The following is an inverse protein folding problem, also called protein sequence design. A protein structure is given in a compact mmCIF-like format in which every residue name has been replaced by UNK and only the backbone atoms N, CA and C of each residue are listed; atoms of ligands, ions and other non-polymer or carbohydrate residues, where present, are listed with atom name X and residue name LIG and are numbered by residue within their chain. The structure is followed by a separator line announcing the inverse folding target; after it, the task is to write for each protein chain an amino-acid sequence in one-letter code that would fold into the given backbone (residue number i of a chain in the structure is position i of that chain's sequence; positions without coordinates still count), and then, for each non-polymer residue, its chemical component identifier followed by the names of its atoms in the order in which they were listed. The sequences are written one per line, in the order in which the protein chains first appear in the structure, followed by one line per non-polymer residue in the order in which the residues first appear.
data_IF_113611912378
#
_entry.id   IF_113611912378
#
_cell.length_a   1.000
_cell.length_b   1.000
_cell.length_c   1.000
_cell.angle_alpha   90.00
_cell.angle_beta   90.00
_cell.angle_gamma   90.00
#
_symmetry.space_group_name_H-M   'P 1'
#
loop_
_entity.id
_entity.type
_entity.pdbx_description
1 polymer ?
#
# COMPACT_ATOMS: atom_id res chain seq x y z
N UNK A 1 -12.31 10.03 -7.65
CA UNK A 1 -13.38 9.37 -8.83
C UNK A 1 -13.04 9.51 -9.71
N UNK A 2 -12.00 8.74 -10.85
CA UNK A 2 -11.97 8.91 -12.19
C UNK A 2 -12.91 7.41 -12.69
N UNK A 3 -13.31 8.09 -13.96
CA UNK A 3 -14.35 7.71 -14.43
C UNK A 3 -13.51 6.57 -15.27
N UNK A 4 -14.03 4.90 -15.61
CA UNK A 4 -12.89 4.03 -16.39
C UNK A 4 -12.87 4.60 -18.01
N UNK A 5 -13.70 5.06 -18.44
CA UNK A 5 -13.17 5.67 -19.57
C UNK A 5 -11.89 6.65 -19.70
N UNK A 6 -12.32 7.32 -18.49
CA UNK A 6 -10.75 8.75 -18.73
C UNK A 6 -9.78 8.24 -17.99
N UNK A 7 -9.95 7.02 -17.58
CA UNK A 7 -8.54 5.99 -16.74
C UNK A 7 -7.31 6.24 -17.46
N UNK A 8 -6.24 7.08 -17.46
CA UNK A 8 -5.11 7.15 -17.78
C UNK A 8 -3.98 7.22 -17.16
N UNK A 9 -2.44 6.11 -17.53
CA UNK A 9 -1.72 6.08 -16.73
C UNK A 9 -0.48 7.47 -16.02
N UNK A 10 -0.98 8.20 -17.16
CA UNK A 10 -0.73 9.67 -16.71
C UNK A 10 -1.44 10.15 -15.68
N UNK A 11 -2.42 10.03 -15.54
CA UNK A 11 -3.10 10.71 -14.19
C UNK A 11 -2.33 9.57 -12.92
N UNK A 12 -2.44 8.39 -13.06
CA UNK A 12 -2.01 8.05 -11.92
C UNK A 12 -0.11 8.12 -11.87
N UNK A 13 0.75 8.67 -12.57
CA UNK A 13 1.86 8.89 -12.43
C UNK A 13 2.50 9.83 -11.46
N UNK A 14 1.34 10.53 -11.57
CA UNK A 14 1.73 12.38 -11.06
C UNK A 14 0.97 12.10 -9.03
N UNK A 15 0.32 11.07 -8.79
CA UNK A 15 -0.05 10.59 -7.81
C UNK A 15 0.78 9.87 -6.94
N UNK A 16 0.42 9.98 -5.43
CA UNK A 16 1.16 8.21 -4.83
C UNK A 16 0.22 7.81 -4.96
N UNK A 17 1.10 6.67 -5.13
CA UNK A 17 0.15 5.35 -5.47
C UNK A 17 -0.92 4.64 -4.33
N UNK A 18 -1.42 4.44 -4.92
CA UNK A 18 -3.05 4.28 -3.75
C UNK A 18 -2.62 2.94 -3.22
N UNK A 19 -3.26 2.66 -2.00
CA UNK A 19 -3.64 2.08 -1.29
C UNK A 19 -5.00 0.63 -1.51
N UNK A 20 -5.61 1.54 -2.29
CA UNK A 20 -6.86 0.79 -2.75
C UNK A 20 -7.27 1.13 -3.79
N UNK A 21 -7.66 0.01 -5.19
CA UNK A 21 -8.16 0.73 -5.79
C UNK A 21 -9.72 -0.36 -6.47
N UNK A 22 -10.75 0.69 -6.38
CA UNK A 22 -11.83 0.44 -6.67
C UNK A 22 -12.16 0.08 -8.18
N UNK A 23 -12.61 -0.70 -8.61
CA UNK A 23 -13.29 -0.91 -10.15
C UNK A 23 -14.88 -1.14 -10.06
N UNK A 24 -15.34 -0.83 -11.16
CA UNK A 24 -16.78 -1.50 -11.11
C UNK A 24 -16.85 -1.94 -12.36
N UNK A 25 -17.82 -3.37 -12.26
CA UNK A 25 -17.53 -4.44 -13.92
C UNK A 25 -18.59 -3.27 -14.55
N UNK A 26 -18.01 -3.29 -15.56
CA UNK A 26 -19.15 -2.60 -17.17
C UNK A 26 -18.45 -3.02 -18.28
N UNK A 27 -18.69 -2.67 -19.57
CA UNK A 27 -17.52 -2.60 -20.51
C UNK A 27 -15.61 -2.67 -20.67
N UNK A 28 -15.65 -4.09 -21.22
CA UNK A 28 -14.07 -4.05 -21.29
C UNK A 28 -13.48 -3.58 -20.12
N UNK A 29 -13.98 -3.57 -18.88
CA UNK A 29 -13.31 -3.27 -17.83
C UNK A 29 -11.89 -4.07 -17.43
N UNK A 30 -12.21 -5.70 -17.90
CA UNK A 30 -10.81 -6.56 -17.67
C UNK A 30 -9.73 -5.72 -18.25
N UNK A 31 -9.45 -5.91 -19.56
CA UNK A 31 -8.89 -5.23 -20.39
C UNK A 31 -7.92 -4.17 -20.08
N UNK A 32 -8.97 -2.97 -19.23
CA UNK A 32 -7.88 -2.23 -19.33
C UNK A 32 -7.08 -2.06 -17.89
N UNK A 33 -7.90 -2.65 -16.96
CA UNK A 33 -7.23 -3.17 -15.84
C UNK A 33 -6.15 -4.26 -16.22
N UNK A 34 -5.53 -4.82 -16.83
CA UNK A 34 -4.75 -6.07 -17.16
C UNK A 34 -3.84 -4.57 -17.70
N UNK A 35 -4.11 -4.01 -18.66
CA UNK A 35 -3.26 -3.27 -19.32
C UNK A 35 -2.22 -2.36 -18.65
N UNK A 36 -3.29 -1.85 -17.52
CA UNK A 36 -2.45 -0.91 -16.61
C UNK A 36 -2.03 -1.60 -15.44
N UNK A 37 -1.78 -2.73 -14.43
CA UNK A 37 -1.57 -3.22 -13.93
C UNK A 37 -0.06 -4.00 -15.08
N UNK A 38 -0.19 -4.02 -16.31
CA UNK A 38 1.31 -4.59 -16.88
C UNK A 38 1.82 -3.99 -17.65
N UNK A 39 1.52 -2.28 -17.49
CA UNK A 39 2.34 -1.38 -17.69
C UNK A 39 3.19 -0.50 -16.59
N UNK A 40 2.39 -0.55 -15.47
CA UNK A 40 3.53 -0.20 -14.31
C UNK A 40 3.86 -1.14 -13.25
N UNK A 41 5.02 -1.63 -13.31
CA UNK A 41 5.48 -2.64 -12.35
C UNK A 41 5.33 -2.07 -10.62
N UNK A 42 5.26 -0.36 -10.58
CA UNK A 42 5.11 -0.19 -8.84
C UNK A 42 4.05 -0.23 -8.63
N UNK A 43 2.69 -0.27 -9.44
CA UNK A 43 1.51 -0.66 -9.03
C UNK A 43 1.43 -1.86 -8.70
N UNK A 44 2.34 -3.54 -9.37
CA UNK A 44 2.16 -4.65 -9.01
C UNK A 44 3.62 -4.80 -7.35
N UNK A 45 4.22 -4.26 -7.38
CA UNK A 45 5.40 -4.08 -6.04
C UNK A 45 4.95 -3.76 -5.22
N UNK A 46 4.02 -2.66 -4.91
CA UNK A 46 3.20 -2.28 -3.79
C UNK A 46 1.97 -3.13 -3.80
N UNK A 47 2.03 -3.42 -2.07
CA UNK A 47 0.74 -4.18 -1.66
C UNK A 47 -0.86 -3.13 -2.07
N UNK A 48 -1.36 -2.88 -3.25
CA UNK A 48 -2.38 -1.93 -3.46
C UNK A 48 -3.58 -2.98 -3.72
N UNK A 49 -4.14 -3.14 -3.02
CA UNK A 49 -5.36 -3.99 -3.07
C UNK A 49 -6.42 -3.80 -4.46
N UNK A 50 -6.81 -4.44 -4.61
CA UNK A 50 -7.91 -4.08 -5.81
C UNK A 50 -9.17 -4.81 -5.48
N UNK A 51 -10.30 -4.65 -5.41
CA UNK A 51 -11.46 -4.22 -5.33
C UNK A 51 -12.38 -4.10 -6.55
N UNK A 52 -13.03 -5.33 -6.87
CA UNK A 52 -13.96 -5.10 -7.72
C UNK A 52 -15.42 -5.55 -7.15
N UNK A 53 -16.47 -4.42 -8.08
CA UNK A 53 -17.56 -4.39 -7.72
C UNK A 53 -18.56 -4.91 -9.03
N UNK A 54 -19.25 -5.78 -8.99
CA UNK A 54 -20.22 -6.29 -10.25
C UNK A 54 -21.52 -7.12 -9.52
N UNK A 55 -21.81 -7.69 -10.15
CA UNK A 55 -22.99 -8.42 -10.25
C UNK A 55 -22.33 -9.93 -9.69
N UNK A 56 -23.03 -10.27 -8.49
CA UNK A 56 -22.47 -12.12 -8.08
C UNK A 56 -22.80 -12.98 -9.02
N UNK A 57 -24.33 -13.11 -9.19
CA UNK A 57 -24.49 -14.10 -10.33
C UNK A 57 -23.41 -14.07 -11.51
N UNK A 58 -22.81 -13.01 -11.77
CA UNK A 58 -21.81 -13.19 -13.00
C UNK A 58 -20.75 -14.15 -12.72
N UNK A 59 -20.20 -15.55 -12.71
CA UNK A 59 -19.41 -16.20 -12.17
C UNK A 59 -18.19 -15.92 -13.14
N UNK A 60 -18.17 -15.30 -14.23
CA UNK A 60 -16.83 -15.09 -15.37
C UNK A 60 -16.68 -14.04 -14.81
N UNK A 61 -17.12 -12.71 -14.76
CA UNK A 61 -16.61 -11.37 -14.52
C UNK A 61 -15.89 -11.22 -12.81
N UNK A 62 -16.63 -12.43 -12.28
CA UNK A 62 -15.99 -12.59 -10.69
C UNK A 62 -14.33 -13.66 -10.98
N UNK A 63 -14.45 -14.27 -11.96
CA UNK A 63 -13.58 -15.42 -12.14
C UNK A 63 -11.95 -14.82 -12.70
N UNK A 64 -12.51 -13.43 -13.67
CA UNK A 64 -11.80 -12.83 -14.07
C UNK A 64 -11.21 -11.42 -13.04
N UNK A 65 -11.47 -10.91 -12.39
CA UNK A 65 -11.43 -10.34 -11.68
C UNK A 65 -10.06 -11.24 -10.38
N UNK A 66 -10.51 -12.33 -9.85
CA UNK A 66 -9.62 -13.40 -9.21
C UNK A 66 -8.29 -13.18 -10.05
N UNK A 67 -8.25 -13.60 -11.44
CA UNK A 67 -7.70 -13.78 -11.92
C UNK A 67 -6.40 -12.51 -12.70
N UNK A 68 -7.17 -11.42 -12.27
CA UNK A 68 -6.26 -10.33 -12.58
C UNK A 68 -5.75 -10.13 -11.03
N UNK A 69 -5.73 -10.36 -9.76
CA UNK A 69 -5.25 -10.45 -8.69
C UNK A 69 -5.91 -9.50 -7.95
N UNK A 70 -7.55 -9.42 -8.07
CA UNK A 70 -8.72 -8.82 -7.39
C UNK A 70 -8.08 -9.47 -5.55
N UNK A 71 -8.31 -8.53 -4.74
CA UNK A 71 -8.20 -9.01 -3.25
C UNK A 71 -9.59 -9.27 -2.74
N UNK A 72 -10.48 -9.20 -3.22
CA UNK A 72 -12.00 -9.14 -3.05
C UNK A 72 -13.01 -8.66 -4.48
N UNK A 73 -14.48 -9.32 -4.29
CA UNK A 73 -14.92 -9.27 -5.10
C UNK A 73 -16.47 -9.18 -4.18
N UNK A 74 -16.95 -7.41 -4.35
CA UNK A 74 -18.53 -7.69 -4.00
C UNK A 74 -19.76 -7.27 -4.65
N UNK A 75 -20.77 -7.10 -4.39
CA UNK A 75 -21.92 -6.39 -4.87
C UNK A 75 -22.28 -5.20 -5.24
N UNK A 76 -22.54 -5.04 -6.44
CA UNK A 76 -22.66 -3.24 -6.57
C UNK A 76 -23.35 -2.61 -5.55
N UNK A 77 -24.35 -3.43 -4.51
CA UNK A 77 -25.11 -2.97 -3.80
C UNK A 77 -24.43 -3.02 -1.83
N UNK A 78 -23.31 -3.86 -2.16
CA UNK A 78 -22.49 -3.77 -0.82
C UNK A 78 -22.52 -2.78 0.54
N UNK A 79 -23.36 -2.95 1.17
CA UNK A 79 -23.30 -2.57 2.49
C UNK A 79 -21.83 -2.40 3.56
N UNK A 80 -21.86 -1.06 4.08
CA UNK A 80 -20.22 -0.41 4.08
C UNK A 80 -19.69 -1.70 5.47
N UNK A 81 -20.77 -2.29 6.08
CA UNK A 81 -20.51 -3.77 7.16
C UNK A 81 -19.78 -4.35 6.56
N UNK A 82 -20.26 -5.33 5.47
CA UNK A 82 -19.26 -5.87 4.85
C UNK A 82 -17.91 -5.60 4.11
N UNK A 83 -17.76 -4.54 3.28
CA UNK A 83 -16.43 -3.43 3.20
C UNK A 83 -15.56 -3.18 4.67
N UNK A 84 -15.77 -3.02 5.76
CA UNK A 84 -15.43 -2.60 6.38
C UNK A 84 -14.26 -3.76 7.43
N UNK A 85 -14.73 -4.86 7.20
CA UNK A 85 -13.46 -5.97 7.84
C UNK A 85 -11.88 -5.90 6.76
N UNK A 86 -12.33 -5.73 5.55
CA UNK A 86 -11.08 -5.26 4.24
C UNK A 86 -10.38 -4.39 4.55
N UNK A 87 -11.42 -3.45 4.72
CA UNK A 87 -10.41 -2.00 4.52
C UNK A 87 -9.46 -1.56 6.25
N UNK A 88 -10.43 -2.56 7.49
CA UNK A 88 -9.31 -2.55 8.44
C UNK A 88 -8.12 -3.68 8.10
N UNK A 89 -8.18 -4.58 7.50
CA UNK A 89 -6.97 -5.22 7.45
C UNK A 89 -5.96 -4.25 6.42
N UNK A 90 -6.44 -4.00 5.54
CA UNK A 90 -5.65 -3.37 4.55
C UNK A 90 -4.90 -2.00 5.20
N UNK A 91 -5.12 -1.40 6.26
CA UNK A 91 -5.13 -0.05 7.00
C UNK A 91 -3.69 -1.05 7.62
N UNK A 92 -3.95 -1.92 8.44
CA UNK A 92 -3.59 -2.72 9.28
C UNK A 92 -1.99 -2.94 8.81
N UNK A 93 -2.19 -3.73 7.62
CA UNK A 93 -0.81 -4.40 7.16
C UNK A 93 -0.23 -2.94 6.03
N UNK A 94 -0.82 -2.13 5.82
CA UNK A 94 0.05 -0.92 5.98
C UNK A 94 0.80 -0.63 6.69
N UNK A 95 0.09 -0.16 8.49
CA UNK A 95 0.96 0.12 9.22
C UNK A 95 2.07 -0.92 9.15
N UNK A 96 1.58 -2.38 9.42
CA UNK A 96 2.91 -2.94 9.57
C UNK A 96 3.94 -3.37 8.69
N UNK A 97 3.49 -2.71 7.38
CA UNK A 97 4.36 -2.80 6.47
C UNK A 97 4.86 -1.66 6.19
N UNK A 98 4.80 -0.66 6.95
CA UNK A 98 5.71 0.67 6.89
C UNK A 98 7.00 0.78 7.07
N UNK A 99 7.51 0.78 6.32
CA UNK A 99 9.34 0.67 6.47
C UNK A 99 9.49 1.74 7.77
N UNK A 100 10.20 1.22 8.98
CA UNK A 100 10.53 1.87 9.63
C UNK A 100 11.77 2.57 9.90
N UNK A 101 12.42 3.82 10.59
CA UNK A 101 13.47 3.75 10.34
C UNK A 101 14.52 2.95 11.03
N UNK A 102 15.93 3.08 10.66
CA UNK A 102 16.76 2.20 11.15
C UNK A 102 17.30 2.09 12.28
N UNK A 103 17.41 0.87 13.20
CA UNK A 103 17.57 1.01 14.95
C UNK A 103 18.51 0.53 14.68
N UNK A 104 19.41 1.96 15.58
CA UNK A 104 20.72 1.47 16.27
C UNK A 104 20.91 1.07 17.88
N UNK A 105 21.26 0.64 18.35
CA UNK A 105 21.55 0.17 19.72
C UNK A 105 22.56 0.16 20.20
N UNK A 106 22.85 1.15 21.43
CA UNK A 106 24.04 0.86 22.19
C UNK A 106 24.09 0.49 23.58
N UNK A 107 24.51 -0.80 23.63
CA UNK A 107 24.34 -1.50 25.06
C UNK A 107 25.29 -1.52 25.71
N UNK A 108 25.25 -1.10 27.03
CA UNK A 108 26.60 -1.37 27.79
C UNK A 108 26.54 -2.91 28.26
N UNK A 109 27.61 -3.15 28.84
CA UNK A 109 28.26 -4.43 29.45
C UNK A 109 28.06 -4.41 31.10
N UNK A 110 28.98 -3.04 31.40
CA UNK A 110 29.04 -2.72 32.43
C UNK A 110 28.88 -1.35 32.41
N UNK A 111 28.36 -0.59 34.21
CA UNK A 111 28.17 0.83 34.05
C UNK A 111 29.60 1.74 33.79
N UNK A 112 29.56 2.80 32.81
CA UNK A 112 30.52 3.62 33.03
C UNK A 112 31.34 2.79 31.92
N UNK A 113 30.98 1.91 30.64
CA UNK A 113 31.60 1.86 29.13
C UNK A 113 31.30 2.72 28.18
N UNK A 114 30.35 4.07 28.32
CA UNK A 114 30.69 4.82 27.45
C UNK A 114 29.41 4.53 26.22
N UNK A 115 28.59 3.58 26.45
CA UNK A 115 27.16 3.50 25.74
C UNK A 115 26.88 4.84 25.14
N UNK A 116 26.39 6.19 26.28
CA UNK A 116 25.26 7.16 26.30
C UNK A 116 26.40 7.82 25.60
N UNK A 117 27.63 7.96 25.63
CA UNK A 117 29.13 8.74 25.12
C UNK A 117 28.96 8.62 23.18
N UNK A 118 28.64 7.34 23.18
CA UNK A 118 28.76 6.93 21.42
C UNK A 118 27.74 7.20 21.22
N UNK A 119 26.57 6.49 21.47
CA UNK A 119 24.73 7.28 21.33
C UNK A 119 24.39 8.34 20.98
N UNK A 120 25.19 9.50 21.95
CA UNK A 120 24.77 11.04 21.80
C UNK A 120 25.84 11.32 20.68
N UNK A 121 26.91 11.08 20.47
CA UNK A 121 27.73 11.24 19.39
C UNK A 121 27.48 10.96 18.14
N UNK A 122 27.12 9.88 17.98
CA UNK A 122 26.21 8.92 16.67
C UNK A 122 25.13 9.51 16.32
N UNK A 123 24.19 10.20 17.05
CA UNK A 123 22.72 10.87 16.79
C UNK A 123 23.05 11.83 16.26
N UNK A 124 24.21 13.12 16.87
CA UNK A 124 24.47 14.11 16.72
C UNK A 124 24.93 14.08 15.01
N UNK A 125 25.89 13.00 15.03
CA UNK A 125 26.56 13.29 13.40
C UNK A 125 25.59 12.47 12.25
N UNK A 126 24.77 11.50 12.75
CA UNK A 126 23.67 11.04 11.69
C UNK A 126 22.50 12.54 11.54
N UNK A 127 22.16 12.78 12.48
CA UNK A 127 21.30 13.85 12.41
C UNK A 127 21.55 15.11 11.36
N UNK A 128 23.23 15.33 11.69
CA UNK A 128 23.79 16.14 10.24
C UNK A 128 23.41 15.77 8.95
N UNK A 129 24.08 14.53 8.55
CA UNK A 129 24.02 13.71 7.46
C UNK A 129 22.29 13.39 7.36
N UNK A 130 21.68 12.87 7.84
CA UNK A 130 20.40 12.12 7.43
C UNK A 130 19.17 14.15 7.48
N UNK A 131 19.44 14.78 7.59
CA UNK A 131 18.75 16.46 7.96
C UNK A 131 18.05 16.19 8.73
N UNK A 132 18.12 16.00 9.97
CA UNK A 132 17.75 16.15 10.90
C UNK A 132 16.28 15.02 11.36
N UNK A 133 16.34 14.03 10.33
CA UNK A 133 15.12 12.69 10.65
C UNK A 133 16.19 11.50 11.39
N UNK A 134 16.43 12.15 12.39
CA UNK A 134 17.27 10.98 13.44
C UNK A 134 16.49 11.19 15.13
N UNK A 135 16.30 10.42 15.74
CA UNK A 135 15.25 10.41 16.87
C UNK A 135 16.38 9.78 18.10
N UNK A 136 16.55 10.36 18.88
CA UNK A 136 18.06 9.43 19.69
C UNK A 136 16.68 9.54 21.13
N UNK A 137 16.37 8.26 21.41
CA UNK A 137 15.33 8.06 22.62
C UNK A 137 16.00 7.47 23.83
#
# INVERSE_FOLDING_TARGET
WIELDLFNIDLVKSKSIPDLIYIETGENWAQKVAHVYSSDSSLQHNHTALIVFGDESDTASLKMALRLGATDYFSRSVELGELYPLLKSTAEEKVSNKQMGDLTLFINTKGGSGATTLATNTAIELSSYAKSKVLLI
#
